data_IF_192029340438
#
_entry.id   IF_192029340438
#
_cell.length_a   1.000
_cell.length_b   1.000
_cell.length_c   1.000
_cell.angle_alpha   90.00
_cell.angle_beta   90.00
_cell.angle_gamma   90.00
#
_symmetry.space_group_name_H-M   'P 1'
#
loop_
_entity.id
_entity.type
_entity.pdbx_description
1 polymer ?
#
# COMPACT_ATOMS: atom_id res chain seq x y z
N UNK A 1 -35.71 0.99 30.02
CA UNK A 1 -35.02 1.68 28.85
C UNK A 1 -34.71 0.89 27.30
N UNK A 2 -35.41 1.38 26.67
CA UNK A 2 -35.52 1.02 24.82
C UNK A 2 -34.08 0.45 24.84
N UNK A 3 -33.36 -0.69 24.15
CA UNK A 3 -32.36 -0.79 23.45
C UNK A 3 -31.56 0.20 23.08
N UNK A 4 -32.39 1.04 21.74
CA UNK A 4 -31.92 2.10 21.48
C UNK A 4 -31.46 2.87 21.76
N UNK A 5 -32.25 3.78 23.14
CA UNK A 5 -32.18 4.68 23.97
C UNK A 5 -31.09 4.22 25.24
N UNK A 6 -30.38 3.04 24.89
CA UNK A 6 -29.44 2.74 25.99
C UNK A 6 -28.01 2.52 24.90
N UNK A 7 -28.24 2.29 24.10
CA UNK A 7 -26.99 2.72 22.99
C UNK A 7 -26.74 3.84 22.83
N UNK A 8 -28.14 5.00 22.47
CA UNK A 8 -27.30 6.26 22.70
C UNK A 8 -27.26 7.05 23.92
N UNK A 9 -27.49 6.70 24.90
CA UNK A 9 -26.62 6.95 26.19
C UNK A 9 -25.22 6.63 26.30
N UNK A 10 -25.56 5.40 26.35
CA UNK A 10 -23.99 5.13 26.16
C UNK A 10 -22.97 5.32 25.19
N UNK A 11 -22.94 5.54 23.62
CA UNK A 11 -22.53 6.79 23.03
C UNK A 11 -22.30 8.05 23.20
N UNK A 12 -23.20 8.41 23.86
CA UNK A 12 -22.57 9.81 24.47
C UNK A 12 -22.06 9.89 25.68
N UNK A 13 -22.14 8.98 26.49
CA UNK A 13 -21.34 9.24 27.70
C UNK A 13 -19.90 8.54 27.70
N UNK A 14 -19.21 7.69 26.28
CA UNK A 14 -18.21 7.23 25.88
C UNK A 14 -17.76 8.76 25.20
N UNK A 15 -18.22 9.51 24.38
CA UNK A 15 -18.10 10.95 23.54
C UNK A 15 -17.55 11.99 24.89
N UNK A 16 -18.41 11.88 26.01
CA UNK A 16 -18.20 12.73 26.89
C UNK A 16 -16.69 12.46 27.75
N UNK A 17 -16.62 11.22 28.09
CA UNK A 17 -15.46 10.68 28.38
C UNK A 17 -14.17 11.05 28.21
N UNK A 18 -14.21 10.75 26.70
CA UNK A 18 -13.20 11.14 26.00
C UNK A 18 -12.48 12.37 25.71
N UNK A 19 -13.57 12.94 26.48
CA UNK A 19 -13.01 14.75 25.71
C UNK A 19 -12.22 15.03 26.67
N UNK A 20 -11.76 14.14 28.28
CA UNK A 20 -10.98 14.29 29.25
C UNK A 20 -9.18 14.06 28.91
N UNK A 21 -9.30 13.29 27.77
CA UNK A 21 -8.30 12.66 27.06
C UNK A 21 -7.58 13.20 25.76
N UNK A 22 -6.11 13.46 25.92
CA UNK A 22 -5.29 13.44 24.25
C UNK A 22 -5.91 12.94 23.43
N UNK A 23 -5.74 13.66 22.03
CA UNK A 23 -6.20 13.10 21.03
C UNK A 23 -5.11 13.15 19.97
N UNK A 24 -4.98 12.28 19.12
CA UNK A 24 -4.08 12.33 17.93
C UNK A 24 -4.67 13.51 16.66
N UNK A 25 -4.03 13.88 16.14
CA UNK A 25 -4.73 15.08 14.42
C UNK A 25 -3.66 14.04 13.27
N UNK A 26 -5.26 13.96 12.29
CA UNK A 26 -4.89 13.78 11.27
C UNK A 26 -6.02 14.26 9.88
N UNK A 27 -4.74 15.11 9.23
CA UNK A 27 -5.55 16.20 8.87
C UNK A 27 -6.05 17.63 9.84
N UNK A 28 -7.68 17.43 9.76
CA UNK A 28 -8.25 18.45 10.85
C UNK A 28 -9.10 17.67 11.71
N UNK A 29 -8.96 16.32 11.34
CA UNK A 29 -9.77 15.06 12.50
C UNK A 29 -9.21 14.61 13.84
N UNK A 30 -9.84 15.07 14.86
CA UNK A 30 -9.86 14.71 16.34
C UNK A 30 -9.57 13.32 16.48
N UNK A 31 -8.51 12.55 16.76
CA UNK A 31 -8.58 11.43 16.74
C UNK A 31 -8.38 10.45 18.05
N UNK A 32 -9.41 9.78 18.66
CA UNK A 32 -8.99 8.63 19.99
C UNK A 32 -8.77 7.44 19.27
N UNK A 33 -7.70 6.88 19.94
CA UNK A 33 -7.71 5.15 19.96
C UNK A 33 -7.82 4.47 21.11
N UNK A 34 -8.62 3.68 21.55
CA UNK A 34 -9.28 3.57 22.87
C UNK A 34 -8.94 2.00 23.00
N UNK A 35 -7.60 1.12 23.12
CA UNK A 35 -7.67 0.05 23.22
C UNK A 35 -8.23 -0.39 24.84
N UNK A 36 -9.47 -1.39 24.60
CA UNK A 36 -9.90 -1.75 26.26
C UNK A 36 -10.03 -3.05 26.42
N UNK A 37 -9.60 -3.75 27.88
CA UNK A 37 -10.25 -5.36 27.77
C UNK A 37 -11.70 -5.10 28.12
N UNK A 38 -12.59 -6.21 27.46
CA UNK A 38 -13.46 -6.79 28.67
C UNK A 38 -13.78 -7.73 29.91
N UNK A 39 -14.37 -7.63 29.92
CA UNK A 39 -14.91 -8.42 31.45
C UNK A 39 -14.18 -9.94 31.25
N UNK A 40 -14.24 -10.47 29.97
CA UNK A 40 -13.12 -11.84 30.13
C UNK A 40 -12.13 -11.19 29.72
N UNK A 41 -11.59 -10.48 29.47
CA UNK A 41 -9.78 -10.05 29.37
C UNK A 41 -9.94 -10.21 27.94
N UNK A 42 -10.66 -10.17 26.59
CA UNK A 42 -10.58 -9.86 25.64
C UNK A 42 -10.15 -7.98 25.16
N UNK A 43 -9.43 -8.19 24.75
CA UNK A 43 -8.84 -6.59 24.36
C UNK A 43 -9.44 -6.26 22.52
N UNK A 44 -10.41 -5.46 22.70
CA UNK A 44 -11.03 -4.83 21.31
C UNK A 44 -9.92 -2.89 21.46
N UNK A 45 -10.34 -2.37 20.20
CA UNK A 45 -10.07 -1.38 20.00
C UNK A 45 -11.34 -0.22 19.43
N UNK A 46 -11.41 0.53 20.01
CA UNK A 46 -12.51 1.42 19.51
C UNK A 46 -11.86 2.80 19.04
N UNK A 47 -12.10 3.11 17.25
CA UNK A 47 -11.76 4.53 17.24
C UNK A 47 -12.65 5.64 17.12
N UNK A 48 -12.36 6.48 17.97
CA UNK A 48 -13.76 7.43 17.60
C UNK A 48 -13.21 8.77 17.00
N UNK A 49 -13.78 8.94 16.12
CA UNK A 49 -13.35 10.44 15.20
C UNK A 49 -14.42 11.68 15.67
N UNK A 50 -13.07 12.91 15.30
CA UNK A 50 -14.31 14.09 15.37
C UNK A 50 -14.28 15.04 14.54
N UNK A 51 -15.06 15.23 13.27
CA UNK A 51 -14.37 16.58 12.82
C UNK A 51 -15.99 17.54 12.83
N UNK A 52 -15.73 18.86 12.39
CA UNK A 52 -16.38 20.02 13.18
C UNK A 52 -17.57 19.22 14.41
N UNK A 53 -18.72 18.93 13.44
CA UNK A 53 -20.09 18.84 14.93
C UNK A 53 -20.17 17.72 14.50
N UNK A 54 -19.72 16.72 13.62
CA UNK A 54 -19.84 15.20 13.08
C UNK A 54 -18.78 14.22 13.90
N UNK A 55 -19.88 13.36 14.84
CA UNK A 55 -18.89 12.06 15.35
C UNK A 55 -18.94 10.69 14.41
N UNK A 56 -17.85 10.14 14.24
CA UNK A 56 -17.69 8.40 13.95
C UNK A 56 -17.26 7.68 15.07
N UNK A 57 -17.75 6.43 15.30
CA UNK A 57 -17.19 5.55 15.90
C UNK A 57 -17.67 4.64 15.51
N UNK A 58 -16.09 3.76 15.33
CA UNK A 58 -15.69 2.29 14.06
C UNK A 58 -14.96 1.35 15.38
N UNK A 59 -15.80 0.07 15.82
CA UNK A 59 -15.02 -1.05 15.59
C UNK A 59 -13.99 -1.43 14.88
N UNK A 60 -12.54 -1.14 15.37
CA UNK A 60 -11.51 -1.34 14.68
C UNK A 60 -11.15 -2.64 13.93
N UNK A 61 -12.18 -4.05 14.86
CA UNK A 61 -11.82 -5.21 14.52
C UNK A 61 -12.57 -5.43 13.36
N UNK A 62 -13.64 -4.39 12.50
CA UNK A 62 -14.08 -4.22 11.76
C UNK A 62 -15.60 -5.63 11.49
N UNK A 63 -15.76 -5.81 12.49
CA UNK A 63 -16.65 -6.81 13.10
C UNK A 63 -18.30 -6.48 13.22
N UNK A 64 -18.40 -4.76 13.66
CA UNK A 64 -19.52 -4.62 14.55
C UNK A 64 -19.87 -3.02 13.52
N UNK A 65 -18.68 -2.79 12.62
CA UNK A 65 -19.24 -1.53 11.70
C UNK A 65 -19.13 -0.11 12.43
N UNK A 66 -19.69 0.56 12.58
CA UNK A 66 -19.62 1.73 13.52
C UNK A 66 -21.20 2.77 13.40
N UNK A 67 -21.11 3.82 13.81
CA UNK A 67 -21.94 4.75 14.23
C UNK A 67 -21.55 6.09 13.75
N UNK A 68 -22.42 6.82 13.58
CA UNK A 68 -22.02 8.78 13.28
C UNK A 68 -23.48 9.26 13.72
N UNK A 69 -23.35 10.21 13.80
CA UNK A 69 -23.96 11.60 14.38
C UNK A 69 -23.59 13.39 14.02
N UNK A 70 -24.23 13.83 13.89
CA UNK A 70 -24.18 15.50 14.50
C UNK A 70 -24.52 15.38 15.61
N UNK A 71 -23.91 16.59 16.46
CA UNK A 71 -24.37 17.11 17.87
C UNK A 71 -26.01 17.97 17.47
N UNK A 72 -26.86 17.17 18.38
CA UNK A 72 -28.13 16.88 18.03
C UNK A 72 -28.84 16.39 17.30
N UNK A 73 -28.28 15.61 16.11
CA UNK A 73 -29.04 14.68 15.60
C UNK A 73 -29.27 13.52 15.66
N UNK A 74 -30.09 12.69 15.04
CA UNK A 74 -30.20 10.87 15.74
C UNK A 74 -28.76 10.38 15.49
N UNK A 75 -28.64 9.33 16.46
CA UNK A 75 -27.37 8.40 16.34
C UNK A 75 -27.76 7.10 15.30
N UNK A 76 -27.14 6.94 14.12
CA UNK A 76 -27.10 6.13 12.89
C UNK A 76 -26.11 5.06 12.89
N UNK A 77 -26.47 4.27 12.64
CA UNK A 77 -25.03 3.42 11.64
C UNK A 77 -24.57 3.94 10.52
N UNK A 78 -23.45 3.38 10.85
CA UNK A 78 -22.43 4.26 9.26
C UNK A 78 -22.87 3.10 8.32
N UNK A 79 -23.23 3.84 7.36
CA UNK A 79 -23.76 3.00 6.15
C UNK A 79 -22.99 2.68 5.14
N UNK A 80 -21.72 2.80 4.72
CA UNK A 80 -20.33 3.13 4.10
C UNK A 80 -20.04 1.45 4.59
N UNK A 81 -19.92 0.95 5.98
CA UNK A 81 -19.64 -0.13 6.42
C UNK A 81 -20.16 -1.69 5.74
N UNK A 82 -19.55 -2.52 5.77
CA UNK A 82 -20.47 -4.09 4.79
C UNK A 82 -21.06 -4.64 6.07
N UNK A 83 -20.66 -4.34 7.16
CA UNK A 83 -21.62 -4.92 8.42
C UNK A 83 -22.27 -4.04 9.21
N UNK A 84 -23.55 -4.33 9.48
CA UNK A 84 -24.13 -3.51 10.20
C UNK A 84 -24.12 -3.86 11.65
N UNK A 85 -24.20 -2.64 12.55
CA UNK A 85 -23.66 -2.80 13.96
C UNK A 85 -24.75 -3.60 14.90
N UNK A 86 -24.24 -4.55 15.71
CA UNK A 86 -25.13 -5.16 16.63
C UNK A 86 -25.28 -4.18 17.57
N UNK A 87 -26.19 -3.86 18.29
CA UNK A 87 -26.96 -2.99 19.33
C UNK A 87 -26.29 -3.42 20.80
N UNK A 88 -26.46 -4.70 20.60
CA UNK A 88 -26.03 -5.24 22.38
C UNK A 88 -24.55 -5.37 22.50
N UNK A 89 -23.75 -5.87 21.14
CA UNK A 89 -22.36 -5.85 21.23
C UNK A 89 -21.64 -4.47 21.57
N UNK A 90 -22.37 -3.84 21.17
CA UNK A 90 -22.08 -1.84 21.05
C UNK A 90 -22.12 -1.62 22.28
N UNK A 91 -23.19 -2.23 23.09
CA UNK A 91 -23.63 -1.67 24.60
C UNK A 91 -22.80 -1.87 25.52
N UNK A 92 -22.16 -3.68 25.19
CA UNK A 92 -21.00 -4.15 26.20
C UNK A 92 -20.18 -3.53 25.37
N UNK A 93 -19.10 -3.52 24.44
CA UNK A 93 -18.29 -2.37 24.05
C UNK A 93 -17.79 -0.99 25.01
N UNK A 94 -19.18 -0.36 25.11
CA UNK A 94 -18.98 1.18 25.47
C UNK A 94 -18.76 0.72 26.86
N UNK A 95 -19.55 0.21 27.40
CA UNK A 95 -19.52 -0.51 28.95
C UNK A 95 -18.78 -0.66 29.34
N UNK A 96 -17.61 -1.56 28.81
CA UNK A 96 -16.55 -1.59 29.07
C UNK A 96 -15.50 -0.53 28.62
N UNK A 97 -15.51 0.43 27.70
CA UNK A 97 -14.75 1.07 27.57
C UNK A 97 -14.51 2.44 28.81
N UNK A 98 -16.09 2.87 28.75
CA UNK A 98 -16.45 3.41 29.57
C UNK A 98 -15.57 3.24 31.35
N UNK A 99 -16.15 2.28 31.33
CA UNK A 99 -15.59 1.53 32.96
C UNK A 99 -13.61 1.97 32.74
N UNK A 100 -12.77 1.27 31.10
CA UNK A 100 -11.28 1.49 31.41
C UNK A 100 -10.98 2.78 31.21
N UNK A 101 -12.04 3.59 30.99
CA UNK A 101 -11.33 5.09 30.57
C UNK A 101 -11.49 5.92 32.05
N UNK A 102 -12.26 5.24 33.16
CA UNK A 102 -12.60 5.59 34.04
C UNK A 102 -10.97 4.91 35.22
N UNK A 103 -11.03 4.23 34.79
CA UNK A 103 -9.75 3.21 35.33
C UNK A 103 -8.09 4.29 35.02
N UNK A 104 -8.47 4.18 33.77
CA UNK A 104 -7.15 5.13 33.36
C UNK A 104 -7.15 6.41 33.99
N UNK A 105 -7.91 7.20 33.91
CA UNK A 105 -7.95 8.26 35.06
C UNK A 105 -7.76 8.38 36.22
N UNK A 106 -7.77 7.23 37.10
CA UNK A 106 -7.21 7.42 38.61
C UNK A 106 -5.82 7.26 37.98
N UNK A 107 -5.02 6.09 37.14
CA UNK A 107 -3.80 6.13 37.30
C UNK A 107 -3.54 5.37 35.36
N UNK A 108 -3.23 6.49 34.90
CA UNK A 108 -2.99 6.30 33.64
C UNK A 108 -1.83 5.59 33.51
N UNK A 109 -0.79 5.73 34.09
CA UNK A 109 0.41 5.01 34.05
C UNK A 109 0.57 3.70 33.88
N UNK A 110 -0.18 3.43 35.14
CA UNK A 110 -0.52 1.83 35.42
C UNK A 110 -1.22 1.03 34.44
N UNK A 111 -2.35 1.89 33.79
CA UNK A 111 -3.20 1.27 32.54
C UNK A 111 -2.74 1.19 31.43
N UNK A 112 -1.31 2.47 31.63
CA UNK A 112 -0.95 2.11 29.90
C UNK A 112 0.52 0.97 30.20
N UNK A 113 0.90 0.84 31.07
CA UNK A 113 1.48 -0.01 31.42
C UNK A 113 0.92 -1.31 30.70
N UNK A 114 -0.04 -1.99 31.78
CA UNK A 114 -0.84 -2.74 31.17
C UNK A 114 -1.42 -2.99 29.36
N UNK A 115 -1.57 -2.00 28.93
CA UNK A 115 -1.83 -2.24 27.76
C UNK A 115 -0.57 -2.63 26.83
N UNK A 116 0.70 -2.31 27.30
CA UNK A 116 1.95 -2.31 26.74
C UNK A 116 2.12 -4.00 27.22
N UNK A 117 1.81 -4.87 28.13
CA UNK A 117 1.99 -5.73 28.38
C UNK A 117 0.83 -6.69 27.76
N UNK A 118 -0.02 -6.46 28.19
CA UNK A 118 -1.39 -7.64 27.66
C UNK A 118 -2.15 -7.22 26.37
N UNK A 119 -1.91 -6.39 25.74
CA UNK A 119 -2.78 -5.92 23.91
C UNK A 119 -1.81 -6.99 23.21
N UNK A 120 -3.12 -7.74 22.69
CA UNK A 120 -2.59 -8.76 22.00
C UNK A 120 -1.53 -8.71 20.83
N UNK A 121 0.08 -9.29 20.07
CA UNK A 121 0.26 -9.13 19.01
C UNK A 121 -0.65 -9.17 18.04
N UNK A 122 -1.34 -9.75 17.55
CA UNK A 122 -1.92 -9.87 16.82
C UNK A 122 -2.88 -8.59 16.43
N UNK A 123 -2.75 -7.96 17.11
CA UNK A 123 -3.89 -6.17 16.91
C UNK A 123 -2.70 -5.13 16.60
N UNK A 124 -1.67 -5.62 17.12
CA UNK A 124 -0.10 -4.64 17.17
C UNK A 124 0.16 -4.26 15.43
N UNK A 125 0.84 -3.14 15.57
CA UNK A 125 1.79 -2.69 13.90
C UNK A 125 3.06 -2.62 14.59
N UNK A 126 3.96 -3.17 13.39
CA UNK A 126 5.11 -3.17 13.89
C UNK A 126 5.92 -3.68 12.22
N UNK A 127 7.36 -3.86 12.28
CA UNK A 127 8.26 -4.23 11.06
C UNK A 127 8.84 -5.26 11.84
N UNK A 128 8.98 -6.21 10.71
CA UNK A 128 10.07 -7.34 10.49
C UNK A 128 11.15 -7.27 9.76
N UNK A 129 12.66 -7.80 9.91
CA UNK A 129 13.47 -7.96 9.02
C UNK A 129 13.10 -8.84 7.91
N UNK A 130 13.15 -8.89 6.94
CA UNK A 130 12.67 -9.68 5.74
C UNK A 130 14.20 -10.69 5.46
N UNK A 131 15.08 -10.56 5.73
CA UNK A 131 15.54 -11.53 5.87
C UNK A 131 15.57 -12.71 6.74
N UNK A 132 15.12 -11.68 8.30
CA UNK A 132 14.67 -12.83 9.74
C UNK A 132 13.49 -13.56 8.91
N UNK A 133 12.30 -13.21 8.18
CA UNK A 133 11.35 -13.98 7.72
C UNK A 133 12.01 -15.02 6.33
N UNK A 134 12.56 -14.40 6.01
CA UNK A 134 13.47 -15.50 3.94
C UNK A 134 13.99 -16.90 5.09
N UNK A 135 14.76 -16.30 6.63
CA UNK A 135 15.53 -17.37 7.22
C UNK A 135 14.28 -18.37 7.73
N UNK A 136 13.45 -17.99 8.53
CA UNK A 136 12.48 -18.87 9.45
C UNK A 136 11.61 -19.34 8.59
N UNK A 137 11.01 -18.81 7.23
CA UNK A 137 10.13 -19.46 6.60
C UNK A 137 11.10 -20.28 5.06
N UNK A 138 11.03 -21.02 4.85
CA UNK A 138 11.57 -22.06 3.55
C UNK A 138 10.68 -22.04 2.64
N UNK A 139 9.42 -21.81 2.52
CA UNK A 139 8.41 -22.29 1.57
C UNK A 139 7.84 -20.37 0.98
N UNK A 140 8.43 -19.62 1.51
CA UNK A 140 8.05 -18.24 1.81
C UNK A 140 8.57 -17.84 0.18
N UNK A 141 7.62 -17.01 -0.37
CA UNK A 141 7.81 -16.17 -1.78
C UNK A 141 9.31 -15.46 -2.19
N UNK A 142 10.17 -16.20 -2.65
CA UNK A 142 11.41 -15.49 -2.76
C UNK A 142 11.78 -14.68 -4.51
N UNK A 143 11.57 -13.36 -4.44
CA UNK A 143 11.57 -12.36 -5.72
C UNK A 143 13.10 -12.98 -6.35
N UNK A 144 14.08 -13.19 -5.67
CA UNK A 144 15.41 -13.56 -6.73
C UNK A 144 15.06 -14.84 -6.82
N UNK A 145 14.89 -15.77 -6.49
CA UNK A 145 14.67 -16.96 -6.72
C UNK A 145 13.66 -17.27 -7.96
N UNK A 146 12.52 -16.84 -7.81
CA UNK A 146 11.90 -16.44 -8.90
C UNK A 146 12.17 -15.86 -10.05
N UNK A 147 12.98 -14.85 -10.55
CA UNK A 147 13.40 -14.17 -11.11
C UNK A 147 14.68 -15.20 -11.96
N UNK A 148 15.23 -15.90 -11.00
CA UNK A 148 16.96 -16.67 -10.98
C UNK A 148 17.67 -15.72 -10.21
N UNK A 149 18.73 -16.49 -9.50
CA UNK A 149 19.33 -16.03 -9.07
C UNK A 149 20.58 -14.74 -9.73
N UNK A 150 21.18 -15.33 -11.02
CA UNK A 150 21.96 -14.95 -11.95
C UNK A 150 21.42 -13.84 -12.37
N UNK A 151 19.84 -13.70 -12.92
CA UNK A 151 19.03 -12.48 -13.35
C UNK A 151 19.05 -11.80 -12.09
N UNK A 152 18.90 -12.04 -10.36
CA UNK A 152 18.52 -11.03 -9.72
C UNK A 152 20.02 -10.76 -9.31
N UNK A 153 21.52 -11.13 -9.48
CA UNK A 153 22.51 -10.79 -9.03
C UNK A 153 22.96 -9.67 -10.43
N UNK A 154 22.88 -9.76 -11.51
CA UNK A 154 23.00 -8.73 -12.81
C UNK A 154 22.19 -7.45 -12.54
N UNK A 155 21.09 -7.56 -12.02
CA UNK A 155 19.74 -6.59 -11.85
C UNK A 155 20.56 -5.89 -10.13
N UNK A 156 21.18 -6.26 -9.32
CA UNK A 156 21.47 -5.86 -8.29
C UNK A 156 22.99 -4.76 -8.69
N UNK A 157 23.78 -5.73 -9.95
CA UNK A 157 24.69 -4.96 -10.23
C UNK A 157 24.73 -3.77 -11.08
N UNK A 158 23.39 -3.81 -11.74
CA UNK A 158 22.93 -2.34 -12.11
C UNK A 158 22.48 -1.13 -11.59
N UNK A 159 22.17 -1.69 -10.32
CA UNK A 159 21.57 -0.65 -9.31
C UNK A 159 23.16 0.13 -8.81
N UNK A 160 23.91 -1.18 -8.34
CA UNK A 160 24.88 -0.71 -7.42
C UNK A 160 26.06 0.22 -8.60
N UNK A 161 26.50 -0.25 -9.36
CA UNK A 161 26.83 0.35 -10.36
C UNK A 161 26.06 1.82 -11.38
N UNK A 162 25.38 2.17 -10.14
CA UNK A 162 24.16 3.22 -10.53
C UNK A 162 24.21 3.13 -12.13
N UNK A 163 24.05 2.51 -12.61
CA UNK A 163 23.35 2.28 -14.25
C UNK A 163 22.30 3.52 -14.60
N UNK A 164 20.86 3.13 -13.41
CA UNK A 164 20.19 4.19 -13.64
C UNK A 164 19.72 5.28 -13.26
N UNK A 165 20.73 5.54 -12.95
CA UNK A 165 21.21 7.21 -12.54
C UNK A 165 21.84 7.72 -13.40
N UNK A 166 22.36 6.70 -14.61
CA UNK A 166 23.11 7.54 -15.90
C UNK A 166 22.01 7.92 -16.62
N UNK A 167 22.28 9.45 -17.02
CA UNK A 167 21.33 10.30 -18.21
C UNK A 167 21.58 9.73 -19.90
N UNK A 168 22.76 8.75 -19.58
CA UNK A 168 23.28 8.01 -21.00
C UNK A 168 22.71 7.04 -20.90
N UNK A 169 22.32 6.49 -20.24
CA UNK A 169 22.12 4.84 -20.04
C UNK A 169 20.20 4.91 -19.90
N UNK A 170 19.85 6.11 -19.63
CA UNK A 170 18.12 6.03 -19.67
C UNK A 170 17.57 7.15 -20.45
N UNK A 171 18.39 7.97 -21.47
CA UNK A 171 18.20 9.01 -21.95
C UNK A 171 18.04 8.32 -23.89
N UNK A 172 16.96 9.11 -24.67
CA UNK A 172 17.13 8.94 -25.71
C UNK A 172 16.79 9.96 -26.40
N UNK A 173 17.63 10.72 -27.38
CA UNK A 173 17.35 11.99 -27.85
C UNK A 173 16.34 12.34 -29.17
N UNK A 174 15.99 11.06 -29.47
CA UNK A 174 14.84 11.25 -31.11
C UNK A 174 14.23 9.68 -30.34
N UNK A 175 12.70 10.17 -30.52
CA UNK A 175 11.49 8.83 -30.58
C UNK A 175 10.64 8.91 -31.16
N UNK A 176 10.14 7.67 -31.45
CA UNK A 176 8.71 7.57 -32.70
C UNK A 176 7.92 6.15 -31.55
N UNK A 177 6.59 6.83 -32.13
CA UNK A 177 5.74 5.59 -31.27
C UNK A 177 6.38 4.28 -32.00
N UNK A 178 6.79 3.90 -32.86
CA UNK A 178 7.29 2.44 -33.03
C UNK A 178 8.48 2.37 -32.28
N UNK A 179 9.28 2.94 -32.03
CA UNK A 179 10.38 2.51 -31.18
C UNK A 179 9.69 2.30 -29.62
N UNK A 180 8.94 3.22 -29.46
CA UNK A 180 8.17 2.80 -27.77
C UNK A 180 7.49 1.45 -28.27
N UNK A 181 6.75 0.81 -29.26
CA UNK A 181 6.01 -0.11 -28.97
C UNK A 181 7.08 -1.27 -29.38
N UNK A 182 8.71 -1.05 -29.97
CA UNK A 182 9.43 -1.79 -29.57
C UNK A 182 9.84 -2.90 -28.21
N UNK A 183 9.89 -1.62 -27.67
CA UNK A 183 9.92 -1.74 -26.30
C UNK A 183 8.95 -2.87 -25.82
N UNK A 184 7.67 -2.61 -25.99
CA UNK A 184 6.67 -3.26 -25.46
C UNK A 184 6.75 -4.94 -26.16
N UNK A 185 6.99 -5.03 -26.95
CA UNK A 185 7.21 -6.31 -27.80
C UNK A 185 8.37 -6.82 -27.13
N UNK A 186 9.78 -6.08 -26.52
CA UNK A 186 10.59 -7.40 -25.83
C UNK A 186 10.17 -7.43 -24.41
N UNK A 187 9.51 -6.64 -23.35
CA UNK A 187 8.49 -6.46 -22.18
C UNK A 187 7.78 -7.65 -22.10
N UNK A 188 6.85 -7.72 -23.44
CA UNK A 188 5.77 -8.71 -23.16
C UNK A 188 6.41 -10.14 -23.83
N UNK A 189 7.45 -10.20 -24.55
CA UNK A 189 7.75 -11.57 -24.60
C UNK A 189 8.90 -12.29 -23.52
N UNK A 190 9.45 -11.20 -22.82
CA UNK A 190 9.88 -11.34 -21.55
C UNK A 190 9.13 -11.85 -20.45
N UNK A 191 8.14 -11.15 -20.09
CA UNK A 191 6.64 -11.38 -19.14
C UNK A 191 5.82 -12.28 -19.13
N UNK A 192 6.14 -13.24 -20.47
CA UNK A 192 4.87 -14.18 -20.73
C UNK A 192 4.87 -14.88 -19.60
N UNK A 193 3.30 -15.11 -19.06
CA UNK A 193 2.92 -15.98 -17.93
C UNK A 193 3.07 -17.43 -18.50
N UNK A 194 2.93 -18.16 -17.82
CA UNK A 194 2.98 -19.95 -18.03
C UNK A 194 1.64 -20.32 -19.07
N UNK A 195 0.57 -19.24 -18.64
CA UNK A 195 -0.73 -19.36 -19.52
C UNK A 195 -1.08 -18.69 -20.20
N UNK A 196 -0.06 -17.79 -20.61
CA UNK A 196 -0.56 -16.78 -21.76
C UNK A 196 0.17 -17.40 -23.19
N UNK A 197 -0.32 -17.04 -24.13
CA UNK A 197 -0.14 -17.18 -25.29
C UNK A 197 -0.10 -15.88 -26.04
N UNK A 198 1.32 -15.49 -26.24
CA UNK A 198 1.75 -14.61 -27.06
C UNK A 198 2.08 -14.81 -28.56
N UNK A 199 1.85 -14.20 -29.63
CA UNK A 199 2.45 -14.26 -31.14
C UNK A 199 3.42 -13.56 -31.23
N UNK A 200 4.48 -14.29 -30.99
CA UNK A 200 5.66 -13.57 -31.37
C UNK A 200 5.66 -13.01 -32.81
N UNK A 201 5.38 -13.00 -33.84
CA UNK A 201 5.32 -12.74 -35.18
C UNK A 201 4.15 -11.26 -35.22
N UNK A 202 3.68 -11.54 -34.01
CA UNK A 202 2.56 -9.46 -34.32
C UNK A 202 4.39 -8.36 -33.83
N UNK A 203 3.43 -7.34 -34.77
CA UNK A 203 4.35 -5.95 -34.13
C UNK A 203 4.02 -5.83 -32.42
N UNK A 204 4.86 -4.79 -32.19
CA UNK A 204 5.23 -4.56 -31.05
C UNK A 204 3.60 -3.49 -30.80
N UNK A 205 2.80 -2.57 -31.85
CA UNK A 205 1.96 -2.04 -31.85
C UNK A 205 0.67 -2.73 -31.86
N UNK A 206 0.60 -3.91 -32.54
CA UNK A 206 -0.05 -5.00 -32.11
C UNK A 206 -0.57 -5.68 -31.25
N UNK A 207 1.04 -6.03 -30.38
CA UNK A 207 1.17 -6.73 -28.66
C UNK A 207 0.40 -5.45 -28.12
N UNK A 208 0.93 -4.53 -27.92
CA UNK A 208 0.27 -3.27 -27.25
C UNK A 208 -1.17 -3.33 -27.17
N UNK A 209 -1.54 -3.31 -28.41
CA UNK A 209 -3.31 -2.86 -28.46
C UNK A 209 -4.29 -4.27 -27.76
N UNK A 210 -3.00 -5.72 -27.59
CA UNK A 210 -3.80 -6.52 -27.61
C UNK A 210 -3.75 -6.48 -25.96
N UNK A 211 -2.68 -6.25 -25.39
CA UNK A 211 -2.18 -6.50 -23.73
C UNK A 211 -2.18 -5.11 -22.87
N UNK A 212 -2.25 -3.92 -23.66
CA UNK A 212 -2.34 -2.67 -22.59
C UNK A 212 -3.80 -2.20 -22.30
N UNK A 213 -3.92 -1.38 -21.12
CA UNK A 213 -5.30 -1.01 -20.18
C UNK A 213 -6.15 -0.75 -21.77
N UNK A 214 -5.87 0.05 -22.76
CA UNK A 214 -6.45 0.22 -24.00
C UNK A 214 -7.25 1.49 -23.71
N UNK A 215 -7.03 2.42 -22.91
CA UNK A 215 -7.02 3.97 -22.84
C UNK A 215 -5.79 4.35 -23.32
N UNK A 216 -5.57 4.50 -24.71
CA UNK A 216 -4.12 5.15 -24.93
C UNK A 216 -3.77 6.28 -25.43
N UNK A 217 -5.26 7.48 -25.40
CA UNK A 217 -4.64 8.28 -25.44
C UNK A 217 -4.47 8.92 -26.95
N UNK A 218 -4.78 7.99 -28.02
CA UNK A 218 -4.78 8.20 -29.21
C UNK A 218 -3.47 8.03 -29.47
N UNK A 219 -2.70 7.28 -29.21
CA UNK A 219 -1.07 6.43 -28.82
C UNK A 219 -1.50 5.73 -30.33
N UNK A 220 -2.26 5.07 -30.45
CA UNK A 220 -2.19 3.99 -31.71
C UNK A 220 -2.58 4.98 -32.93
N UNK A 221 -3.38 5.91 -32.67
CA UNK A 221 -3.10 6.39 -34.24
C UNK A 221 -2.57 7.14 -34.68
N UNK A 222 -1.69 7.74 -34.37
CA UNK A 222 -0.33 8.83 -34.64
C UNK A 222 0.70 7.85 -35.64
N UNK A 223 1.06 8.70 -36.42
CA UNK A 223 2.50 8.07 -37.46
C UNK A 223 3.19 7.90 -36.47
N UNK A 224 3.60 5.97 -36.89
CA UNK A 224 4.41 5.50 -35.76
C UNK A 224 6.05 5.79 -36.20
N UNK A 225 6.43 6.36 -37.30
CA UNK A 225 7.72 6.29 -37.60
C UNK A 225 7.84 8.03 -37.55
N UNK A 226 6.55 8.79 -37.05
CA UNK A 226 7.42 10.45 -37.06
C UNK A 226 7.37 10.57 -35.55
N UNK A 227 8.77 10.84 -35.73
CA UNK A 227 9.36 11.73 -34.28
C UNK A 227 8.60 12.99 -33.73
N UNK A 228 7.78 13.53 -34.37
CA UNK A 228 7.50 15.20 -34.62
C UNK A 228 5.75 14.62 -34.07
N UNK A 229 5.44 13.74 -34.47
CA UNK A 229 4.19 13.39 -34.69
C UNK A 229 4.29 12.86 -32.64
N UNK A 230 5.18 11.72 -32.47
CA UNK A 230 5.54 11.45 -31.08
C UNK A 230 5.95 12.69 -30.02
N UNK A 231 6.38 13.26 -30.51
CA UNK A 231 6.72 14.64 -30.04
C UNK A 231 5.52 15.54 -29.19
N UNK A 232 4.89 15.89 -30.40
CA UNK A 232 3.73 16.65 -30.66
C UNK A 232 2.71 15.64 -29.53
N UNK A 233 2.46 14.71 -29.32
CA UNK A 233 2.12 13.70 -28.59
C UNK A 233 2.09 13.53 -26.98
N UNK A 234 3.68 13.49 -26.62
CA UNK A 234 3.98 13.68 -24.92
C UNK A 234 4.06 14.96 -25.07
N UNK A 235 3.83 16.21 -25.59
CA UNK A 235 3.82 17.57 -25.28
C UNK A 235 2.64 17.89 -24.90
N UNK A 236 1.59 17.32 -25.13
CA UNK A 236 -0.42 17.56 -25.29
C UNK A 236 -0.68 18.19 -26.46
N UNK A 237 0.39 18.52 -27.46
CA UNK A 237 -0.04 19.40 -28.91
C UNK A 237 -0.58 18.63 -29.71
N UNK A 238 -0.46 17.46 -29.92
CA UNK A 238 -1.14 16.65 -31.04
C UNK A 238 -2.74 16.66 -30.82
N UNK A 239 -3.59 16.49 -32.24
CA UNK A 239 -5.00 16.98 -31.78
C UNK A 239 -5.60 15.74 -31.47
N UNK A 240 -5.43 14.34 -31.84
CA UNK A 240 -5.30 12.96 -31.09
C UNK A 240 -5.23 12.83 -30.01
N UNK A 241 -4.32 13.74 -29.16
CA UNK A 241 -4.17 13.33 -27.87
C UNK A 241 -5.35 13.88 -27.13
N UNK A 242 -5.74 12.55 -26.25
CA UNK A 242 -7.23 13.05 -25.27
C UNK A 242 -6.46 13.41 -23.90
N UNK A 243 -7.24 13.42 -22.55
CA UNK A 243 -6.71 13.67 -21.18
C UNK A 243 -7.85 12.55 -20.49
N UNK A 244 -7.33 11.76 -19.91
CA UNK A 244 -7.54 10.72 -18.35
C UNK A 244 -7.35 9.26 -19.03
N UNK A 245 -6.31 9.25 -20.08
CA UNK A 245 -6.00 7.32 -20.11
C UNK A 245 -4.67 7.12 -19.87
N UNK A 246 -4.19 5.99 -20.02
CA UNK A 246 -3.25 5.03 -19.45
C UNK A 246 -2.48 4.38 -20.21
N UNK A 247 -1.88 5.28 -21.14
CA UNK A 247 -1.05 4.67 -22.56
C UNK A 247 -0.10 4.46 -22.15
N UNK A 248 0.74 4.64 -20.86
CA UNK A 248 2.00 3.51 -20.45
C UNK A 248 1.32 2.34 -19.66
N UNK A 249 0.32 1.82 -19.52
CA UNK A 249 -0.21 0.93 -18.43
C UNK A 249 -0.42 -0.57 -19.68
N UNK A 250 1.16 -0.99 -20.07
CA UNK A 250 1.18 -1.92 -20.85
C UNK A 250 0.74 -3.08 -20.16
N UNK A 251 0.86 -3.68 -18.89
CA UNK A 251 -0.34 -4.15 -18.29
C UNK A 251 -0.79 -4.10 -17.38
N UNK A 252 -2.65 -4.38 -18.06
CA UNK A 252 -3.57 -4.04 -16.91
C UNK A 252 -3.26 -4.76 -16.01
N UNK A 253 -3.79 -3.58 -14.78
CA UNK A 253 -3.83 -4.18 -13.24
C UNK A 253 -4.72 -2.73 -12.86
N UNK A 254 -5.39 -3.06 -10.92
CA UNK A 254 -5.63 -2.31 -10.60
C UNK A 254 -4.68 -0.88 -10.40
N UNK A 255 -4.97 -0.21 -9.53
CA UNK A 255 -4.12 1.16 -9.26
C UNK A 255 -3.19 0.66 -8.57
N UNK A 256 -2.98 -0.41 -7.96
CA UNK A 256 -1.25 -0.73 -7.26
C UNK A 256 -0.91 -2.42 -8.17
N UNK A 257 -1.47 -2.66 -9.33
CA UNK A 257 -0.80 -3.95 -9.87
C UNK A 257 -1.11 -4.06 -11.17
N UNK A 258 -0.99 -2.71 -11.75
CA UNK A 258 -0.43 -2.80 -13.04
C UNK A 258 0.80 -2.35 -13.51
N UNK A 259 1.81 -2.64 -14.83
CA UNK A 259 2.93 -2.18 -15.19
C UNK A 259 3.08 -1.32 -15.88
N UNK A 260 3.65 -0.42 -15.82
CA UNK A 260 3.32 0.64 -17.03
C UNK A 260 5.25 0.54 -16.95
N UNK A 261 4.73 1.35 -18.33
CA UNK A 261 6.44 1.58 -19.12
C UNK A 261 6.06 3.20 -19.55
N UNK A 262 6.71 4.05 -19.08
CA UNK A 262 6.51 5.17 -18.94
C UNK A 262 7.31 5.66 -20.16
N UNK A 263 6.71 6.87 -20.59
CA UNK A 263 7.69 8.00 -21.66
C UNK A 263 7.53 9.58 -21.31
N UNK A 264 8.60 10.00 -20.77
CA UNK A 264 8.42 11.43 -20.36
C UNK A 264 9.71 12.44 -20.37
N UNK A 265 9.23 13.94 -20.89
CA UNK A 265 11.10 14.42 -21.02
C UNK A 265 11.61 14.66 -19.60
N UNK A 266 12.85 14.98 -19.73
CA UNK A 266 13.74 15.02 -18.61
C UNK A 266 13.16 16.09 -17.49
N UNK A 267 13.19 16.34 -16.43
CA UNK A 267 12.86 17.25 -15.83
C UNK A 267 13.35 18.75 -15.53
N UNK A 268 14.42 19.12 -15.90
CA UNK A 268 14.52 20.32 -16.63
C UNK A 268 15.32 20.40 -17.99
N UNK A 269 14.82 19.35 -18.94
CA UNK A 269 15.19 20.61 -20.25
C UNK A 269 13.73 19.73 -21.06
N UNK A 270 13.31 19.98 -22.21
CA UNK A 270 12.23 20.09 -23.35
C UNK A 270 12.91 18.55 -24.39
N UNK A 271 14.14 18.77 -24.51
CA UNK A 271 15.01 17.90 -25.26
C UNK A 271 14.91 16.15 -24.82
N UNK A 272 15.06 15.27 -25.53
CA UNK A 272 15.09 13.77 -25.54
C UNK A 272 13.99 13.21 -24.69
N UNK A 273 13.86 11.89 -24.31
CA UNK A 273 12.88 11.23 -23.85
C UNK A 273 13.94 10.59 -22.72
N UNK A 274 13.21 9.93 -21.37
CA UNK A 274 13.49 9.15 -20.43
C UNK A 274 12.51 7.90 -20.68
N UNK A 275 12.11 6.58 -20.73
CA UNK A 275 12.14 5.41 -20.43
C UNK A 275 11.90 4.92 -19.13
N UNK A 276 10.98 4.71 -18.99
CA UNK A 276 11.17 3.92 -16.97
C UNK A 276 9.76 3.17 -16.94
N UNK A 277 10.17 1.95 -16.68
CA UNK A 277 9.31 0.57 -16.06
C UNK A 277 9.02 1.24 -14.58
N UNK A 278 7.49 1.11 -14.44
CA UNK A 278 7.36 0.94 -13.08
C UNK A 278 6.22 -0.49 -13.25
N UNK A 279 6.44 -1.15 -11.64
CA UNK A 279 5.61 -2.42 -11.44
C UNK A 279 5.86 -2.96 -10.09
N UNK A 280 5.69 -2.43 -8.67
CA UNK A 280 6.07 -2.48 -7.83
C UNK A 280 5.80 -3.54 -6.94
N UNK A 281 4.49 -3.86 -7.06
CA UNK A 281 3.54 -4.90 -6.46
C UNK A 281 4.37 -6.10 -6.46
N UNK A 282 4.10 -6.91 -5.43
CA UNK A 282 4.75 -8.16 -5.23
C UNK A 282 4.70 -9.38 -6.58
N UNK A 283 3.51 -9.32 -6.77
CA UNK A 283 2.68 -10.18 -7.88
C UNK A 283 3.27 -10.25 -9.09
N UNK A 284 3.75 -8.11 -9.49
CA UNK A 284 4.15 -8.08 -10.46
C UNK A 284 6.05 -7.83 -10.59
N UNK A 285 6.10 -7.96 -9.63
CA UNK A 285 7.63 -7.36 -9.61
C UNK A 285 8.35 -8.24 -10.34
N UNK A 286 8.59 -9.48 -10.33
CA UNK A 286 8.93 -10.62 -11.21
C UNK A 286 9.40 -10.67 -12.50
N UNK A 287 7.30 -10.40 -13.13
CA UNK A 287 7.42 -9.61 -14.66
C UNK A 287 8.06 -8.55 -15.23
N UNK A 288 7.86 -7.10 -14.24
CA UNK A 288 8.68 -6.08 -13.75
C UNK A 288 9.98 -5.84 -14.47
N UNK A 289 10.71 -7.59 -13.20
CA UNK A 289 12.18 -7.20 -13.68
C UNK A 289 12.66 -7.94 -14.59
N UNK A 290 11.62 -8.82 -15.28
CA UNK A 290 12.38 -9.57 -16.24
C UNK A 290 12.07 -8.66 -17.72
N UNK A 291 11.15 -8.21 -17.71
CA UNK A 291 11.41 -6.85 -18.72
C UNK A 291 12.63 -5.90 -18.93
N UNK A 292 12.29 -5.59 -17.23
CA UNK A 292 13.85 -4.23 -16.87
C UNK A 292 14.89 -5.37 -17.64
N UNK A 293 15.21 -6.42 -17.49
CA UNK A 293 16.38 -6.92 -17.92
C UNK A 293 16.06 -7.27 -19.35
N UNK A 294 15.28 -7.67 -19.55
CA UNK A 294 15.62 -8.38 -21.53
C UNK A 294 15.63 -6.72 -22.42
N UNK A 295 14.76 -5.52 -21.73
CA UNK A 295 15.40 -4.45 -22.64
C UNK A 295 16.52 -3.85 -22.73
N UNK A 296 17.09 -3.82 -21.62
CA UNK A 296 18.43 -3.56 -21.01
C UNK A 296 19.20 -4.49 -21.94
N UNK A 297 19.46 -5.90 -22.03
CA UNK A 297 19.84 -6.82 -22.64
C UNK A 297 19.74 -6.76 -24.34
N UNK A 298 18.68 -6.00 -24.70
CA UNK A 298 18.72 -5.88 -26.29
C UNK A 298 19.30 -4.16 -26.43
N UNK A 299 20.39 -3.54 -25.17
CA UNK A 299 21.00 -2.64 -25.49
C UNK A 299 19.96 -1.26 -25.97
N UNK A 300 18.61 -1.14 -25.20
CA UNK A 300 18.23 -0.40 -25.49
C UNK A 300 18.18 0.72 -24.16
N UNK A 301 17.93 1.99 -23.76
CA UNK A 301 18.52 2.81 -22.45
C UNK A 301 16.56 2.60 -21.93
N UNK A 302 16.85 2.23 -20.61
CA UNK A 302 15.98 2.11 -20.05
C UNK A 302 16.44 2.46 -18.30
N UNK A 303 15.11 2.79 -17.44
CA UNK A 303 15.30 3.10 -16.04
C UNK A 303 14.28 2.39 -15.35
N UNK A 304 13.94 1.99 -14.19
CA UNK A 304 13.14 1.45 -13.17
C UNK A 304 12.81 3.01 -11.98
N UNK A 305 11.67 2.46 -12.04
CA UNK A 305 11.12 3.50 -10.54
C UNK A 305 11.74 2.67 -9.13
N UNK A 306 12.25 3.31 -8.51
CA UNK A 306 12.93 3.41 -6.85
C UNK A 306 14.16 2.30 -7.36
N UNK A 307 15.19 1.98 -8.00
CA UNK A 307 16.07 1.16 -8.05
C UNK A 307 16.66 0.80 -6.76
N UNK A 308 16.57 1.53 -5.58
CA UNK A 308 17.31 1.31 -4.54
C UNK A 308 15.90 0.09 -3.98
N UNK A 309 15.06 0.52 -4.11
CA UNK A 309 13.95 -0.64 -3.22
C UNK A 309 14.02 -1.95 -4.02
N UNK A 310 14.16 -2.01 -5.48
CA UNK A 310 14.26 -3.31 -6.06
C UNK A 310 15.46 -4.05 -5.54
N UNK A 311 16.52 -3.14 -5.03
CA UNK A 311 17.79 -3.98 -4.68
C UNK A 311 17.56 -4.16 -3.18
N UNK A 312 17.04 -3.66 -2.72
CA UNK A 312 16.50 -4.17 -1.03
C UNK A 312 15.93 -5.29 -1.32
N UNK A 313 14.58 -5.69 -1.94
CA UNK A 313 13.42 -6.48 -2.00
C UNK A 313 14.61 -7.62 -2.48
N UNK A 314 15.78 -7.61 -3.42
CA UNK A 314 15.98 -8.84 -4.50
C UNK A 314 16.48 -9.57 -2.62
N UNK A 315 18.11 -8.31 -2.05
CA UNK A 315 18.78 -8.92 -1.36
C UNK A 315 18.01 -9.39 0.04
N UNK A 316 16.72 -9.17 0.60
CA UNK A 316 15.91 -9.26 1.70
C UNK A 316 16.81 -8.15 2.71
N UNK A 317 17.25 -6.68 2.48
CA UNK A 317 17.30 -6.17 2.89
C UNK A 317 16.32 -4.78 3.55
N UNK A 318 15.11 -4.74 2.92
CA UNK A 318 13.82 -4.21 3.26
C UNK A 318 13.25 -4.81 4.85
N UNK A 319 11.80 -4.26 4.74
CA UNK A 319 11.27 -5.01 5.90
C UNK A 319 9.88 -5.16 5.34
N UNK A 320 9.16 -6.03 6.29
CA UNK A 320 7.73 -7.04 6.29
C UNK A 320 7.51 -6.40 7.35
N UNK A 321 6.47 -5.23 6.85
CA UNK A 321 5.58 -4.76 7.84
C UNK A 321 4.10 -5.80 8.13
N UNK A 322 4.19 -5.89 9.71
CA UNK A 322 3.44 -6.32 10.36
C UNK A 322 2.20 -5.92 10.59
N UNK A 323 0.87 -6.16 10.11
CA UNK A 323 -0.01 -4.89 10.49
C UNK A 323 -1.40 -6.36 11.33
N UNK A 324 -2.13 -5.34 12.24
CA UNK A 324 -2.57 -5.59 12.93
C UNK A 324 -4.16 -6.60 12.19
N UNK A 325 -4.64 -7.36 12.99
CA UNK A 325 -5.56 -8.84 12.42
C UNK A 325 -6.58 -7.99 11.56
N UNK A 326 -7.29 -6.75 12.14
CA UNK A 326 -8.18 -6.11 11.09
C UNK A 326 -7.73 -4.64 10.13
N UNK A 327 -6.82 -4.72 10.01
CA UNK A 327 -6.62 -3.91 8.98
C UNK A 327 -5.90 -4.75 6.95
N UNK A 328 -6.77 -4.66 6.34
CA UNK A 328 -6.98 -5.17 4.94
C UNK A 328 -5.37 -5.15 4.46
N UNK A 329 -5.17 -6.23 3.57
CA UNK A 329 -3.63 -6.12 2.93
C UNK A 329 -3.68 -5.20 1.92
N UNK A 330 -4.93 -4.11 1.30
CA UNK A 330 -4.83 -3.71 -0.05
C UNK A 330 -4.28 -2.38 0.89
N UNK A 331 -3.23 -1.65 0.07
CA UNK A 331 -2.58 -0.64 0.17
C UNK A 331 -2.14 -0.17 2.19
N UNK A 332 -1.93 -1.88 2.53
CA UNK A 332 -2.10 -1.71 4.09
C UNK A 332 -0.06 -0.91 4.12
N UNK A 333 0.78 -1.30 3.21
CA UNK A 333 1.74 -0.81 3.36
C UNK A 333 2.05 0.62 3.71
N UNK A 334 0.93 1.41 2.92
CA UNK A 334 0.90 2.41 2.65
C UNK A 334 0.63 3.27 4.22
N UNK A 335 0.79 2.34 5.47
CA UNK A 335 0.59 3.02 6.75
C UNK A 335 2.13 3.36 7.25
N UNK A 336 3.07 2.35 6.71
CA UNK A 336 4.15 2.52 7.11
C UNK A 336 5.04 4.07 6.53
N UNK A 337 5.89 4.45 7.19
CA UNK A 337 7.10 5.52 6.46
C UNK A 337 7.42 4.87 5.46
N UNK A 338 8.12 5.71 4.49
CA UNK A 338 8.95 5.86 3.02
C UNK A 338 9.87 5.18 3.60
N UNK A 339 10.83 5.76 4.99
CA UNK A 339 12.06 5.33 5.29
C UNK A 339 12.07 3.84 6.28
N UNK A 340 11.18 3.67 6.47
CA UNK A 340 10.79 1.88 7.00
C UNK A 340 11.30 0.70 6.06
N UNK A 341 10.99 1.62 4.66
CA UNK A 341 11.41 0.06 3.31
C UNK A 341 10.05 -1.18 3.68
N UNK A 342 9.32 -0.74 3.89
CA UNK A 342 7.97 -1.91 3.72
C UNK A 342 7.29 -1.83 2.79
N UNK A 343 7.55 -3.12 1.48
CA UNK A 343 7.08 -2.93 0.60
C UNK A 343 5.79 -3.72 0.52
N UNK A 344 6.08 -4.86 1.02
CA UNK A 344 5.08 -6.22 1.58
C UNK A 344 4.54 -6.08 3.27
N UNK A 345 3.24 -6.82 3.56
CA UNK A 345 2.53 -6.61 4.58
C UNK A 345 2.39 -7.74 4.96
N UNK A 346 2.34 -8.43 6.50
CA UNK A 346 1.45 -9.73 6.64
C UNK A 346 0.86 -9.67 8.13
N UNK A 347 -0.17 -9.78 8.12
CA UNK A 347 -0.63 -10.96 9.74
C UNK A 347 0.15 -11.24 10.74
N UNK A 348 0.10 -10.98 11.86
CA UNK A 348 1.16 -11.55 12.98
C UNK A 348 0.78 -12.75 12.82
N UNK A 349 -0.45 -13.59 12.36
CA UNK A 349 -1.24 -14.64 12.65
C UNK A 349 -0.53 -15.44 11.55
N UNK A 350 -0.15 -14.98 10.36
CA UNK A 350 0.53 -16.10 9.70
C UNK A 350 1.74 -16.10 9.61
N UNK A 351 3.07 -15.53 10.65
CA UNK A 351 4.41 -16.21 11.50
C UNK A 351 3.72 -17.84 11.59
N UNK A 352 2.46 -18.43 12.17
CA UNK A 352 2.27 -19.62 12.22
C UNK A 352 3.33 -20.32 13.59
N UNK A 353 3.56 -21.35 13.29
CA UNK A 353 4.70 -22.10 14.10
C UNK A 353 5.78 -21.24 14.34
N UNK A 354 6.34 -20.51 13.37
CA UNK A 354 7.81 -19.63 13.70
C UNK A 354 7.46 -17.86 14.37
N UNK A 355 6.30 -18.05 14.82
CA UNK A 355 6.08 -16.70 16.00
C UNK A 355 7.63 -16.99 16.66
N UNK A 356 7.55 -17.89 17.55
CA UNK A 356 8.77 -17.58 18.39
C UNK A 356 10.50 -17.00 17.81
N UNK A 357 10.44 -17.92 16.24
CA UNK A 357 11.60 -16.93 15.89
C UNK A 357 11.91 -15.54 15.21
N UNK A 358 10.74 -15.50 15.34
CA UNK A 358 10.39 -14.07 14.30
C UNK A 358 10.32 -12.98 15.35
N UNK A 359 9.34 -13.26 16.34
CA UNK A 359 8.69 -11.82 17.42
C UNK A 359 10.40 -11.61 18.10
N UNK A 360 10.89 -11.98 18.54
CA UNK A 360 11.92 -11.25 19.12
C UNK A 360 12.77 -10.31 18.11
N UNK A 361 12.70 -10.38 17.16
CA UNK A 361 13.18 -9.52 15.87
C UNK A 361 12.41 -8.45 15.34
N UNK A 362 10.77 -8.53 16.07
CA UNK A 362 9.70 -7.32 15.34
C UNK A 362 9.99 -6.27 16.49
N UNK A 363 10.03 -4.93 15.61
CA UNK A 363 10.44 -3.76 16.13
C UNK A 363 8.81 -3.06 15.69
N UNK A 364 8.03 -3.53 17.62
CA UNK A 364 6.65 -2.60 17.43
C UNK A 364 6.38 -1.14 17.50
N UNK A 365 5.35 -0.78 16.65
CA UNK A 365 5.26 0.54 16.74
C UNK A 365 4.82 1.03 18.07
N UNK A 366 4.56 2.41 18.36
CA UNK A 366 4.22 2.49 19.90
C UNK A 366 2.51 2.34 20.20
N UNK A 367 1.49 1.55 21.09
CA UNK A 367 0.05 1.40 20.80
C UNK A 367 0.02 2.66 21.87
N UNK A 368 -1.24 3.69 21.15
CA UNK A 368 -1.67 4.57 21.47
C UNK A 368 -1.92 4.43 23.31
N UNK A 369 -1.79 6.08 23.48
CA UNK A 369 -1.27 6.64 25.34
C UNK A 369 -2.91 7.04 25.13
N UNK A 370 -3.41 6.49 26.13
CA UNK A 370 -4.25 7.04 27.15
C UNK A 370 -4.13 7.77 28.48
N UNK A 371 -3.93 9.02 27.73
CA UNK A 371 -3.55 10.37 28.81
C UNK A 371 -4.38 11.88 28.99
N UNK A 372 -4.92 11.55 30.46
CA UNK A 372 -5.93 12.55 30.47
C UNK A 372 -5.02 13.85 30.32
N UNK A 373 -6.40 14.81 30.27
CA UNK A 373 -5.88 16.61 30.28
C UNK A 373 -5.81 16.71 31.75
N UNK A 374 -4.65 17.64 31.62
CA UNK A 374 -4.98 18.28 33.42
C UNK A 374 -4.34 16.78 34.69
N UNK A 375 -3.79 15.70 33.95
CA UNK A 375 -2.88 15.17 35.42
C UNK A 375 -1.33 15.05 34.99
#
# INVERSE_FOLDING_TARGET
MDEKATLDYMILCLVDEIQSFHYSISALDHIWEIPFPDQNGSWHLIRVVSYRKHIALFDMSGKQGGYEFEACDDIKPLEILREYPDTKVWITYLKAACAWLKLVKKDWVAANKRIQREYPLELRQGIAPHAVIRSAFPDAYRLDEAIGLDKAKKIVDLVESLYFHKQADAEVKTFTANEYFAYCKIAYLAAKGDDEVIDASLSGRELYRQFADGRDEGLLKIDGDSPEEFADWIDNKHPLRSMGGHPWEIKRGGNTTHISLAVYRPMYREEGYVIQLSGESLGRMEETLRMLLAIHEAGLPITITNPEAVRKRLLAQDNIGIIPEYVWFHRANQRFRKDEDVFEVMHYKELGRYKRRVTPFITWQPIPVLRPIGG
#
